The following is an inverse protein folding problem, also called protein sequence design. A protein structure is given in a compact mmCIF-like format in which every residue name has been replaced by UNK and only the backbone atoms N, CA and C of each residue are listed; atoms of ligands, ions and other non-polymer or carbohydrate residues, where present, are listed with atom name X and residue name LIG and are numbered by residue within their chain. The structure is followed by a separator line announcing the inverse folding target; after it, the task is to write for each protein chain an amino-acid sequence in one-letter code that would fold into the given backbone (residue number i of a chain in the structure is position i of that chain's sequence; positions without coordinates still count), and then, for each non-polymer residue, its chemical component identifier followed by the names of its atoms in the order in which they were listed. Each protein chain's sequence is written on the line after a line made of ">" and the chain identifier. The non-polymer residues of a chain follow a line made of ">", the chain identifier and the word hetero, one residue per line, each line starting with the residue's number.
data_IF_718247382878
#
_entry.id   IF_718247382878
#
_cell.length_a   1.000
_cell.length_b   1.000
_cell.length_c   1.000
_cell.angle_alpha   90.00
_cell.angle_beta   90.00
_cell.angle_gamma   90.00
#
_symmetry.space_group_name_H-M   'P 1'
#
loop_
_entity.id
_entity.type
_entity.pdbx_description
1 polymer ?
#
# COMPACT_ATOMS: atom_id res chain seq x y z
N UNK A 1 -4.12 4.62 0.28
CA UNK A 1 -3.13 5.53 -0.29
C UNK A 1 -1.97 5.72 0.56
N UNK A 2 -2.26 4.90 1.93
CA UNK A 2 -1.65 5.58 2.91
C UNK A 2 -0.05 4.58 3.17
N UNK A 3 -0.08 3.54 2.71
CA UNK A 3 0.89 2.37 2.61
C UNK A 3 2.18 2.61 1.84
N UNK A 4 1.58 3.58 0.90
CA UNK A 4 2.65 3.98 -0.80
C UNK A 4 3.11 5.29 -0.29
N UNK A 5 2.74 5.95 0.85
CA UNK A 5 3.40 7.47 0.98
C UNK A 5 4.71 7.55 0.87
N UNK A 6 5.15 8.47 0.13
CA UNK A 6 6.51 8.24 -0.27
C UNK A 6 7.10 6.99 -1.11
N UNK A 7 6.17 6.52 -1.38
CA UNK A 7 6.68 5.69 -2.15
C UNK A 7 7.50 5.80 -3.91
N UNK A 8 8.87 5.77 -4.19
CA UNK A 8 9.47 5.99 -5.22
C UNK A 8 9.65 4.86 -6.29
N UNK A 9 9.30 4.78 -7.40
CA UNK A 9 9.33 3.59 -7.89
C UNK A 9 10.57 3.26 -8.78
N UNK A 10 11.83 3.32 -8.26
CA UNK A 10 13.15 2.50 -8.16
C UNK A 10 13.38 1.11 -8.35
N UNK A 11 14.23 1.19 -8.82
CA UNK A 11 14.54 -0.31 -9.42
C UNK A 11 14.43 -1.25 -8.44
N UNK A 12 15.57 -1.06 -7.40
CA UNK A 12 16.05 -1.12 -5.92
C UNK A 12 14.40 -1.51 -5.43
N UNK A 13 13.23 -0.28 -5.33
CA UNK A 13 12.28 -0.70 -4.20
C UNK A 13 10.98 -1.13 -5.20
N UNK A 14 11.27 -1.46 -6.50
CA UNK A 14 10.34 -2.31 -7.08
C UNK A 14 10.61 -4.11 -6.87
N UNK A 15 12.31 -4.20 -7.00
CA UNK A 15 12.55 -5.53 -6.69
C UNK A 15 12.07 -5.99 -4.83
N UNK A 16 12.65 -4.91 -4.26
CA UNK A 16 12.49 -5.43 -2.94
C UNK A 16 11.01 -5.48 -2.81
N UNK A 17 10.02 -4.84 -3.13
CA UNK A 17 8.38 -4.78 -3.39
C UNK A 17 8.13 -6.39 -3.47
N UNK A 18 8.55 -6.62 -5.11
CA UNK A 18 8.16 -8.06 -5.51
C UNK A 18 8.49 -9.02 -4.29
N UNK A 19 9.87 -9.00 -4.08
CA UNK A 19 11.12 -10.07 -3.76
C UNK A 19 10.10 -10.31 -2.07
N UNK A 20 9.12 -9.03 -0.84
CA UNK A 20 8.72 -9.44 -0.12
C UNK A 20 7.09 -9.87 -0.74
N UNK A 21 6.49 -9.49 -1.40
CA UNK A 21 5.34 -10.23 -1.57
C UNK A 21 5.47 -11.94 -1.88
N UNK A 22 6.73 -12.33 -2.91
CA UNK A 22 7.02 -13.60 -3.01
C UNK A 22 7.20 -14.26 -2.03
N UNK A 23 7.94 -13.85 -0.73
CA UNK A 23 8.18 -14.74 0.60
C UNK A 23 7.24 -14.53 1.57
N UNK A 24 5.88 -13.99 1.05
CA UNK A 24 4.90 -13.66 1.79
C UNK A 24 3.85 -14.84 1.26
N UNK A 25 4.33 -15.64 0.33
CA UNK A 25 3.16 -16.32 -0.63
C UNK A 25 1.93 -15.19 -0.86
N UNK A 26 2.00 -14.17 -1.15
CA UNK A 26 0.79 -13.30 -1.61
C UNK A 26 0.78 -12.94 -2.80
N UNK A 27 1.75 -13.15 -3.65
CA UNK A 27 2.29 -12.45 -5.12
C UNK A 27 1.23 -12.77 -5.88
N UNK A 28 0.74 -13.90 -6.15
CA UNK A 28 -0.59 -14.63 -6.86
C UNK A 28 -2.18 -13.92 -6.63
N UNK A 29 -1.90 -13.55 -5.07
CA UNK A 29 -3.08 -12.41 -4.68
C UNK A 29 -3.44 -11.44 -5.57
N UNK A 30 -2.25 -10.76 -5.63
CA UNK A 30 -1.70 -9.24 -6.24
C UNK A 30 -2.69 -9.44 -7.85
N UNK A 31 -3.43 -8.41 -8.31
CA UNK A 31 -4.25 -7.80 -9.52
C UNK A 31 -2.99 -8.32 -10.55
N UNK A 32 -3.97 -9.33 -11.53
CA UNK A 32 -2.97 -9.61 -12.97
C UNK A 32 -1.95 -8.16 -13.41
N UNK A 33 -2.88 -7.05 -13.70
CA UNK A 33 -2.69 -6.17 -14.32
C UNK A 33 -1.23 -5.16 -13.41
N UNK A 34 -1.44 -5.14 -11.50
CA UNK A 34 -0.39 -4.43 -11.28
C UNK A 34 1.03 -5.06 -11.48
N UNK A 35 0.66 -6.76 -11.08
CA UNK A 35 1.68 -7.63 -11.31
C UNK A 35 2.84 -7.33 -12.81
N UNK A 36 1.92 -7.58 -14.02
CA UNK A 36 2.51 -7.20 -14.83
C UNK A 36 2.93 -5.49 -15.23
N UNK A 37 2.45 -4.75 -14.40
CA UNK A 37 3.11 -3.22 -14.53
C UNK A 37 4.24 -3.11 -13.82
N UNK A 38 4.57 -4.08 -12.50
CA UNK A 38 5.47 -4.31 -11.52
C UNK A 38 6.58 -4.60 -12.45
N UNK A 39 6.37 -5.91 -12.98
CA UNK A 39 7.57 -6.52 -13.85
C UNK A 39 8.04 -5.89 -15.11
N UNK A 40 6.85 -5.23 -16.08
CA UNK A 40 7.37 -4.47 -16.67
C UNK A 40 8.26 -3.29 -16.37
N UNK A 41 7.92 -2.32 -15.52
CA UNK A 41 8.43 -1.74 -14.71
C UNK A 41 10.03 -1.71 -14.28
N UNK A 42 10.27 -3.18 -14.03
CA UNK A 42 11.70 -3.21 -13.44
C UNK A 42 12.26 -4.05 -14.69
N UNK A 43 11.78 -4.48 -15.44
CA UNK A 43 12.43 -4.86 -17.02
C UNK A 43 13.14 -3.77 -17.90
N UNK A 44 12.32 -2.59 -17.51
CA UNK A 44 12.46 -1.52 -18.21
C UNK A 44 13.93 -0.72 -17.57
N UNK A 45 13.68 -0.32 -16.46
CA UNK A 45 14.56 0.06 -15.20
C UNK A 45 15.76 -0.71 -15.22
N UNK A 46 15.96 -2.08 -15.65
CA UNK A 46 16.91 -3.01 -15.71
C UNK A 46 17.74 -2.29 -16.88
N UNK A 47 17.39 -2.12 -17.97
CA UNK A 47 18.16 -1.57 -19.03
C UNK A 47 18.62 0.18 -18.87
N UNK A 48 18.25 0.53 -18.15
CA UNK A 48 18.87 1.98 -18.15
C UNK A 48 17.66 2.74 -17.89
N UNK A 49 16.26 2.16 -18.35
CA UNK A 49 15.03 3.26 -18.57
C UNK A 49 15.01 4.25 -17.66
N UNK A 50 14.11 5.23 -17.40
CA UNK A 50 13.94 6.40 -16.77
C UNK A 50 12.70 6.58 -16.91
N UNK A 51 11.52 6.33 -15.72
CA UNK A 51 10.45 6.74 -15.61
C UNK A 51 10.25 8.27 -15.43
N UNK A 52 9.48 8.88 -16.91
CA UNK A 52 9.76 10.69 -16.26
C UNK A 52 7.92 11.16 -16.31
N UNK A 53 6.93 10.03 -16.78
CA UNK A 53 5.68 10.21 -16.57
C UNK A 53 4.81 9.78 -15.40
N UNK A 54 4.44 11.33 -15.06
CA UNK A 54 3.90 11.55 -13.37
C UNK A 54 2.16 10.23 -13.06
N UNK A 55 1.71 9.67 -14.46
CA UNK A 55 1.04 9.04 -14.83
C UNK A 55 1.23 7.99 -14.79
N UNK A 56 2.19 6.87 -15.17
CA UNK A 56 3.24 5.98 -14.66
C UNK A 56 3.49 5.53 -12.94
N UNK A 57 4.15 7.09 -12.57
CA UNK A 57 4.49 6.83 -11.52
C UNK A 57 3.09 6.43 -10.63
N UNK A 58 2.26 6.91 -10.70
CA UNK A 58 1.12 6.96 -10.11
C UNK A 58 0.14 5.40 -10.01
N UNK A 59 0.29 5.33 -11.43
CA UNK A 59 -0.23 3.67 -11.25
C UNK A 59 0.62 2.53 -10.81
N UNK A 60 2.33 3.17 -10.60
CA UNK A 60 3.33 2.09 -9.76
C UNK A 60 3.10 1.73 -8.64
N UNK A 61 2.23 3.62 -7.53
CA UNK A 61 2.33 3.88 -6.67
C UNK A 61 1.18 2.76 -6.14
N UNK A 62 -0.12 2.72 -6.86
CA UNK A 62 -0.95 2.36 -6.66
C UNK A 62 -1.19 0.75 -6.39
N UNK A 63 -0.48 0.20 -7.63
CA UNK A 63 0.11 -1.57 -7.87
C UNK A 63 0.89 -1.81 -6.19
N UNK A 64 2.13 -0.68 -5.60
CA UNK A 64 2.52 -0.90 -4.77
C UNK A 64 1.99 -0.73 -3.16
N UNK A 65 1.37 -0.07 -3.30
CA UNK A 65 -0.31 -0.02 -2.08
C UNK A 65 -0.76 -1.43 -2.27
N UNK A 66 -1.31 -1.95 -3.23
CA UNK A 66 -1.79 -2.94 -3.60
C UNK A 66 -1.12 -4.48 -2.77
N UNK A 67 0.34 -4.48 -3.58
CA UNK A 67 1.06 -5.03 -2.67
C UNK A 67 1.39 -5.17 -1.21
N UNK A 68 1.58 -3.63 -0.68
CA UNK A 68 1.49 -3.61 0.74
C UNK A 68 0.55 -3.91 1.56
N UNK A 69 -1.10 -3.61 1.07
CA UNK A 69 -1.78 -4.13 1.77
C UNK A 69 -2.06 -5.77 2.03
N UNK A 70 -1.37 -6.66 0.82
CA UNK A 70 -1.60 -7.89 0.97
C UNK A 70 0.03 -8.67 1.98
N UNK A 71 0.66 -7.70 2.36
CA UNK A 71 2.15 -7.89 2.87
C UNK A 71 2.64 -7.15 4.36
N UNK A 72 1.55 -6.27 4.54
CA UNK A 72 1.65 -5.56 5.86
C UNK A 72 1.27 -6.38 7.25
N UNK A 73 2.03 -6.58 8.04
CA UNK A 73 1.32 -7.17 9.53
C UNK A 73 -0.17 -6.33 9.79
N UNK A 74 -0.57 -6.91 10.15
CA UNK A 74 -2.37 -6.56 10.35
C UNK A 74 -2.08 -5.27 11.56
N UNK A 75 -1.55 -5.45 12.46
CA UNK A 75 -0.74 -3.98 13.78
C UNK A 75 -0.68 -2.95 12.38
N UNK A 76 -0.09 -3.16 11.78
CA UNK A 76 1.15 -1.75 11.31
C UNK A 76 -0.63 -1.24 10.17
N UNK A 77 -1.07 -2.20 9.71
CA UNK A 77 -2.42 -1.26 8.34
C UNK A 77 -3.56 -1.20 9.73
N UNK A 78 -3.89 -1.66 10.88
CA UNK A 78 -4.64 -1.27 11.45
C UNK A 78 -4.20 0.21 12.24
N UNK A 79 -3.12 0.12 13.00
CA UNK A 79 -2.42 1.61 13.12
C UNK A 79 -2.52 2.51 12.16
N UNK A 80 -2.06 2.60 10.90
CA UNK A 80 -2.43 3.29 9.81
C UNK A 80 -4.00 3.94 9.60
N UNK A 81 -4.81 2.97 9.57
CA UNK A 81 -6.24 2.91 9.31
C UNK A 81 -6.67 4.20 10.62
N UNK A 82 -6.07 3.83 11.54
CA UNK A 82 -6.74 4.52 13.14
C UNK A 82 -6.29 5.73 13.47
N UNK A 83 -5.10 5.85 12.95
CA UNK A 83 -4.71 7.32 12.52
C UNK A 83 -5.41 7.64 11.33
N UNK A 84 -5.59 7.70 10.52
CA UNK A 84 -6.02 8.34 9.51
C UNK A 84 -7.98 8.96 9.69
N UNK A 85 -8.17 7.91 10.39
CA UNK A 85 -9.80 8.11 10.99
C UNK A 85 -9.44 9.27 12.12
N UNK A 86 -8.62 9.09 12.76
CA UNK A 86 -8.70 9.74 14.39
C UNK A 86 -7.94 11.35 13.25
N UNK A 87 -7.20 11.59 12.75
CA UNK A 87 -7.02 12.66 11.60
C UNK A 87 -8.72 13.39 10.94
N UNK A 88 -8.88 12.94 10.17
CA UNK A 88 -10.09 12.65 9.73
C UNK A 88 -11.48 13.40 11.09
N UNK A 89 -10.96 13.02 12.29
CA UNK A 89 -12.16 13.72 13.17
C UNK A 89 -11.56 14.72 14.14
N UNK A 90 -10.25 14.98 13.87
CA UNK A 90 -9.42 16.45 14.54
C UNK A 90 -8.99 15.43 16.04
N UNK A 91 -8.81 14.42 16.29
CA UNK A 91 -8.66 13.99 17.54
C UNK A 91 -6.99 13.44 17.47
N UNK A 92 -6.45 13.72 18.49
CA UNK A 92 -5.32 12.72 18.93
C UNK A 92 -5.27 11.79 19.60
N UNK A 93 -4.44 10.67 18.97
CA UNK A 93 -4.49 9.42 19.45
C UNK A 93 -3.28 8.68 19.96
N UNK A 94 -3.05 7.97 21.13
CA UNK A 94 -1.68 7.35 21.34
C UNK A 94 -2.05 6.19 19.70
N UNK A 95 -1.12 5.34 19.89
CA UNK A 95 -0.70 4.27 19.32
C UNK A 95 -1.74 3.34 19.53
N UNK A 96 -1.63 2.98 20.54
CA UNK A 96 -2.76 1.92 21.15
C UNK A 96 -4.08 1.88 20.81
N UNK A 97 -4.75 3.41 21.02
CA UNK A 97 -6.00 3.67 20.27
C UNK A 97 -6.41 3.42 19.08
N UNK A 98 -4.88 4.43 18.08
CA UNK A 98 -4.86 4.06 16.99
C UNK A 98 -5.24 2.54 16.03
N UNK A 99 -4.28 1.63 16.58
CA UNK A 99 -4.10 0.35 16.67
C UNK A 99 -5.79 -0.27 16.89
N UNK A 100 -6.40 0.02 17.61
CA UNK A 100 -7.81 -0.09 18.11
C UNK A 100 -8.80 0.24 17.12
N UNK A 101 -8.76 1.16 17.10
CA UNK A 101 -9.57 1.77 16.43
C UNK A 101 -9.65 1.43 14.46
N UNK A 102 -8.31 1.60 14.43
CA UNK A 102 -8.26 0.71 12.70
C UNK A 102 -8.62 -0.75 13.08
N UNK A 103 -8.11 -1.28 14.10
CA UNK A 103 -8.72 -2.95 13.91
C UNK A 103 -10.32 -2.88 13.74
N UNK A 104 -11.16 -2.23 14.66
CA UNK A 104 -12.33 -1.79 14.63
C UNK A 104 -13.19 -1.73 13.21
N UNK A 105 -12.40 -0.79 12.52
CA UNK A 105 -12.73 -0.56 10.88
C UNK A 105 -12.38 -1.73 10.21
N UNK A 106 -11.12 -2.23 10.44
CA UNK A 106 -11.13 -3.13 9.19
C UNK A 106 -11.85 -4.34 9.46
N UNK A 107 -12.98 -4.81 10.68
CA UNK A 107 -13.82 -6.05 11.00
C UNK A 107 -14.67 -5.23 10.74
N UNK A 108 -15.32 -3.75 10.33
CA UNK A 108 -16.41 -3.52 10.24
C UNK A 108 -16.75 -4.02 8.80
N UNK A 109 -18.00 -4.90 8.42
CA UNK A 109 -18.20 -4.99 7.05
C UNK A 109 -18.23 -3.90 6.00
N UNK A 110 -18.48 -3.89 4.58
CA UNK A 110 -18.16 -2.89 3.99
C UNK A 110 -19.50 -2.14 3.46
N UNK A 111 -20.53 -2.53 3.69
CA UNK A 111 -21.49 -1.99 4.19
C UNK A 111 -21.79 -1.01 5.13
N UNK A 112 -21.37 -0.95 6.30
CA UNK A 112 -21.12 -0.20 7.18
C UNK A 112 -20.01 0.60 7.04
N UNK A 113 -19.13 0.57 6.58
CA UNK A 113 -17.89 0.62 7.13
C UNK A 113 -17.91 2.73 6.25
N UNK A 114 -17.37 3.69 7.06
CA UNK A 114 -17.50 4.94 6.72
C UNK A 114 -16.01 5.04 5.72
N UNK A 115 -15.96 5.82 5.24
CA UNK A 115 -14.45 6.45 4.30
C UNK A 115 -13.52 7.05 5.04
N UNK A 116 -12.64 6.68 4.82
CA UNK A 116 -11.21 7.31 5.82
C UNK A 116 -10.77 8.03 5.06
N UNK A 117 -10.94 9.64 5.31
CA UNK A 117 -10.85 10.55 4.81
C UNK A 117 -11.50 11.23 3.70
N UNK A 118 -11.78 12.58 3.71
CA UNK A 118 -12.05 13.30 2.11
C UNK A 118 -11.37 14.19 2.04
#
# INVERSE_FOLDING_TARGET
>A
MLLAAGFRPTLLALKALKSRALRRGVWARVSPAARALVDAAILYLRRGGRIKSSALVEALRRAAEEVLRLTAPLKLLAKAVGLAIARARGVEVDEERAVALGIQWLNTPRWWRRPVGG
#
